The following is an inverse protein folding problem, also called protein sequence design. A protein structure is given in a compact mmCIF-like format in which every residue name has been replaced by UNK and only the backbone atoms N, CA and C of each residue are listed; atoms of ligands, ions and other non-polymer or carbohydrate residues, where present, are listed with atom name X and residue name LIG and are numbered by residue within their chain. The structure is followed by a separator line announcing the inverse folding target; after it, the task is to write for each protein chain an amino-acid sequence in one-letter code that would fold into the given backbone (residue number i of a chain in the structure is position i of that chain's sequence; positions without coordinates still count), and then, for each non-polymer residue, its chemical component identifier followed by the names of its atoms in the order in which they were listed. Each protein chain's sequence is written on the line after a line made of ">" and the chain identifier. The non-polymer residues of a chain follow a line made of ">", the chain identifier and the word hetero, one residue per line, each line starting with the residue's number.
data_IF_594439530630
#
_entry.id   IF_594439530630
#
_cell.length_a   1.000
_cell.length_b   1.000
_cell.length_c   1.000
_cell.angle_alpha   90.00
_cell.angle_beta   90.00
_cell.angle_gamma   90.00
#
_symmetry.space_group_name_H-M   'P 1'
#
loop_
_entity.id
_entity.type
_entity.pdbx_description
1 polymer ?
#
# COMPACT_ATOMS: atom_id res chain seq x y z
N UNK A 1 -23.70 21.91 -1.07
CA UNK A 1 -22.00 22.41 0.45
C UNK A 1 -21.33 21.84 -0.75
N UNK A 2 -20.57 22.59 -0.98
CA UNK A 2 -19.33 22.28 -1.96
C UNK A 2 -18.27 21.45 -1.04
N UNK A 3 -18.13 20.35 -0.81
CA UNK A 3 -17.60 19.40 0.05
C UNK A 3 -15.53 19.66 -0.53
N UNK A 4 -15.29 20.51 -1.18
CA UNK A 4 -14.08 21.01 -1.23
C UNK A 4 -13.36 21.83 -0.29
N UNK A 5 -13.61 22.51 1.01
CA UNK A 5 -13.74 23.14 1.65
C UNK A 5 -12.99 22.16 3.12
N UNK A 6 -13.85 21.09 3.23
CA UNK A 6 -13.54 20.00 3.88
C UNK A 6 -12.30 19.24 3.60
N UNK A 7 -11.22 19.34 4.05
CA UNK A 7 -9.88 18.36 3.97
C UNK A 7 -10.28 17.02 3.87
N UNK A 8 -9.30 16.12 2.95
CA UNK A 8 -9.69 14.79 3.15
C UNK A 8 -9.19 13.71 4.07
N UNK A 9 -9.45 13.04 4.79
CA UNK A 9 -9.03 12.79 6.33
C UNK A 9 -8.75 11.07 6.41
N UNK A 10 -7.51 10.45 6.49
CA UNK A 10 -7.15 8.94 6.71
C UNK A 10 -6.64 8.67 7.88
N UNK A 11 -7.13 7.82 8.37
CA UNK A 11 -6.43 6.91 9.56
C UNK A 11 -6.02 5.03 8.95
N UNK A 12 -5.08 4.82 9.92
CA UNK A 12 -4.50 4.16 9.56
C UNK A 12 -4.38 3.13 10.81
N UNK A 13 -4.99 2.23 11.19
CA UNK A 13 -4.64 1.67 12.56
C UNK A 13 -3.70 -0.29 12.46
N UNK A 14 -2.72 0.16 12.85
CA UNK A 14 -1.64 -1.26 11.89
C UNK A 14 -0.80 -1.70 13.59
N UNK A 15 -0.01 -3.36 13.66
CA UNK A 15 0.89 -3.77 14.44
C UNK A 15 1.86 -4.11 13.60
N UNK A 16 2.75 -3.36 13.90
CA UNK A 16 4.56 -3.92 13.80
C UNK A 16 5.09 -4.27 14.90
N UNK A 17 5.99 -5.06 14.66
CA UNK A 17 6.78 -5.52 16.14
C UNK A 17 5.53 -5.71 17.23
N UNK A 18 4.63 -6.36 17.05
CA UNK A 18 4.06 -6.27 18.60
C UNK A 18 3.35 -5.03 19.06
N UNK A 19 3.69 -4.05 18.20
CA UNK A 19 3.26 -2.60 18.69
C UNK A 19 2.50 -2.24 18.05
N UNK A 20 0.70 -2.18 18.51
CA UNK A 20 -0.25 -1.34 17.54
C UNK A 20 -0.03 0.12 18.02
N UNK A 21 0.03 0.62 16.28
CA UNK A 21 0.41 1.94 15.62
C UNK A 21 -1.10 2.44 15.36
N UNK A 22 -1.12 3.95 15.88
CA UNK A 22 -2.19 4.76 15.11
C UNK A 22 -1.90 6.15 14.13
N UNK A 23 -2.20 5.74 13.08
CA UNK A 23 -1.72 7.18 11.87
C UNK A 23 -2.62 7.77 11.47
N UNK A 24 -2.90 8.78 11.87
CA UNK A 24 -3.70 9.80 10.58
C UNK A 24 -3.25 11.22 10.15
N UNK A 25 -3.93 11.57 9.25
CA UNK A 25 -3.76 12.79 8.76
C UNK A 25 -4.92 13.42 7.66
N UNK A 26 -4.72 14.56 8.13
CA UNK A 26 -5.92 15.42 7.24
C UNK A 26 -5.13 16.25 6.00
N UNK A 27 -5.90 16.32 5.29
CA UNK A 27 -5.13 17.05 4.04
C UNK A 27 -6.21 17.98 3.12
N UNK A 28 -6.05 19.33 2.59
CA UNK A 28 -6.41 19.90 1.82
C UNK A 28 -5.97 19.56 0.56
N UNK A 29 -6.35 21.00 -0.18
CA UNK A 29 -6.09 20.57 -2.13
C UNK A 29 -4.42 21.68 -1.92
N UNK A 30 -3.91 22.25 -0.69
CA UNK A 30 -2.39 22.62 -0.50
C UNK A 30 -1.47 22.42 0.43
N UNK A 31 -2.12 21.95 1.77
CA UNK A 31 -1.12 21.53 2.74
C UNK A 31 -1.87 20.27 3.24
N UNK A 32 -1.30 19.92 4.21
CA UNK A 32 -1.50 18.86 5.47
C UNK A 32 -2.16 19.75 6.78
N UNK A 33 -3.26 19.57 6.94
CA UNK A 33 -3.75 20.26 8.18
C UNK A 33 -3.15 19.53 9.56
N UNK A 34 -3.75 18.24 9.42
CA UNK A 34 -3.65 17.58 10.80
C UNK A 34 -2.41 16.37 10.25
N UNK A 35 -1.77 16.11 11.25
CA UNK A 35 -1.16 14.74 11.16
C UNK A 35 -0.48 14.17 12.80
N UNK A 36 -0.95 13.05 12.77
CA UNK A 36 -0.81 12.44 14.31
C UNK A 36 -0.29 11.26 14.16
N UNK A 37 0.47 10.30 14.93
CA UNK A 37 1.29 9.09 14.98
C UNK A 37 1.15 8.97 16.77
N UNK A 38 0.48 7.51 17.24
CA UNK A 38 0.30 7.39 18.26
C UNK A 38 0.88 5.78 18.19
N UNK A 39 1.68 5.06 19.17
CA UNK A 39 2.37 4.14 19.52
C UNK A 39 1.49 3.43 20.88
N UNK A 40 1.25 2.43 20.77
CA UNK A 40 0.92 1.21 21.98
C UNK A 40 1.68 0.52 22.90
N UNK A 41 2.34 0.78 23.24
CA UNK A 41 3.77 0.32 24.09
C UNK A 41 2.79 -0.28 25.66
N UNK A 42 2.19 -0.03 25.54
CA UNK A 42 1.06 -0.56 27.20
C UNK A 42 -0.53 -0.62 26.73
N UNK A 43 -1.28 -0.80 27.63
CA UNK A 43 -2.85 -0.50 27.41
C UNK A 43 -2.96 1.16 26.93
N UNK A 44 -2.53 1.70 27.14
CA UNK A 44 -2.49 3.68 27.13
C UNK A 44 -1.29 4.20 25.88
N UNK A 45 -2.38 4.47 24.96
CA UNK A 45 -1.65 6.19 23.57
C UNK A 45 -0.48 6.07 24.12
N UNK A 46 0.94 6.39 23.60
CA UNK A 46 1.78 7.07 23.88
C UNK A 46 2.16 8.04 22.23
N UNK A 47 1.65 9.64 22.25
CA UNK A 47 2.04 10.30 21.02
C UNK A 47 3.29 10.28 20.82
N UNK A 48 3.49 10.06 19.73
CA UNK A 48 5.06 10.05 19.13
C UNK A 48 5.33 11.44 18.70
N UNK A 49 4.27 11.89 17.87
CA UNK A 49 3.81 13.32 17.10
C UNK A 49 2.80 13.71 17.30
N UNK A 50 2.22 15.37 16.82
CA UNK A 50 0.95 16.04 16.73
C UNK A 50 1.55 16.83 15.97
N UNK A 51 0.54 17.53 14.90
CA UNK A 51 0.17 18.04 13.94
C UNK A 51 -0.89 19.22 13.76
N UNK A 52 -0.44 20.02 13.76
CA UNK A 52 -2.53 20.99 13.42
C UNK A 52 -2.14 22.13 13.23
N UNK A 53 -2.30 22.45 12.13
CA UNK A 53 -1.91 23.97 11.38
C UNK A 53 -3.19 25.03 12.21
N UNK A 54 -3.91 24.97 12.55
CA UNK A 54 -4.30 25.52 13.92
C UNK A 54 -3.68 26.08 15.45
N UNK A 55 -3.08 25.17 15.92
CA UNK A 55 -1.88 25.46 16.86
C UNK A 55 -0.66 26.33 16.84
N UNK A 56 -0.21 26.75 17.82
CA UNK A 56 0.72 27.42 17.77
C UNK A 56 1.33 27.51 19.19
N UNK A 57 2.81 25.97 18.70
CA UNK A 57 3.17 25.46 17.94
C UNK A 57 2.33 24.63 16.55
N UNK A 58 2.19 24.98 15.95
CA UNK A 58 1.87 23.61 14.72
C UNK A 58 2.36 22.69 15.22
N UNK A 59 3.44 22.30 15.82
CA UNK A 59 3.65 20.87 16.20
C UNK A 59 4.32 21.01 17.91
N UNK A 60 3.22 19.50 18.11
CA UNK A 60 3.34 19.03 19.59
C UNK A 60 4.44 17.64 19.62
N UNK A 61 5.10 18.17 19.86
CA UNK A 61 6.41 16.79 20.54
C UNK A 61 6.32 16.65 21.85
N UNK A 62 6.45 15.34 22.22
CA UNK A 62 7.04 15.16 23.88
C UNK A 62 8.18 14.21 24.14
N UNK A 63 8.63 14.23 25.16
CA UNK A 63 10.04 13.38 25.58
C UNK A 63 11.31 13.98 24.97
N UNK A 64 12.53 13.58 25.28
CA UNK A 64 13.83 13.75 25.36
C UNK A 64 13.84 14.30 23.98
N UNK A 65 13.56 13.71 22.68
CA UNK A 65 14.08 14.30 21.25
C UNK A 65 12.99 15.25 20.81
N UNK A 66 12.72 16.78 22.02
CA UNK A 66 11.87 17.43 21.06
C UNK A 66 12.42 17.96 20.17
N UNK A 67 14.15 18.49 20.74
CA UNK A 67 15.13 19.46 19.62
C UNK A 67 15.04 18.70 18.20
N UNK A 68 14.94 17.46 18.21
CA UNK A 68 15.53 16.66 17.08
C UNK A 68 13.75 17.03 16.16
N UNK A 69 13.06 16.65 17.19
CA UNK A 69 11.91 16.58 15.76
C UNK A 69 11.46 18.03 15.13
N UNK A 70 11.87 18.82 16.24
CA UNK A 70 11.48 20.58 15.93
C UNK A 70 12.55 20.81 14.68
N UNK A 71 13.99 20.23 14.32
CA UNK A 71 14.44 20.55 13.84
C UNK A 71 14.44 20.05 12.27
N UNK A 72 13.37 19.05 12.59
CA UNK A 72 13.05 18.12 11.18
C UNK A 72 11.75 18.68 10.76
N UNK A 73 11.10 19.44 12.00
CA UNK A 73 9.77 19.95 11.53
C UNK A 73 9.77 21.28 10.54
N UNK A 74 10.97 22.08 10.76
CA UNK A 74 11.32 23.32 10.19
C UNK A 74 11.90 22.56 8.52
N UNK A 75 11.94 21.76 8.51
CA UNK A 75 12.64 20.71 6.79
C UNK A 75 11.48 20.12 6.17
N UNK A 76 10.34 20.30 7.18
CA UNK A 76 8.52 19.92 6.51
C UNK A 76 7.81 20.74 5.70
N UNK A 77 7.91 20.69 4.53
CA UNK A 77 6.92 21.73 3.92
C UNK A 77 5.53 21.28 4.38
N UNK A 78 4.64 22.47 4.43
CA UNK A 78 2.81 22.82 4.18
C UNK A 78 2.67 21.68 3.86
N UNK A 79 3.17 21.38 2.45
CA UNK A 79 2.65 20.24 1.95
C UNK A 79 3.20 18.68 1.59
N UNK A 80 4.09 18.27 2.77
CA UNK A 80 4.48 16.83 3.00
C UNK A 80 4.02 16.66 4.63
N UNK A 81 3.62 15.05 4.80
CA UNK A 81 3.67 14.47 6.06
C UNK A 81 4.61 14.47 6.60
N UNK A 82 4.69 14.86 7.82
CA UNK A 82 6.05 14.91 9.06
C UNK A 82 6.83 12.94 8.71
N UNK A 83 5.82 12.25 8.82
CA UNK A 83 6.19 10.67 8.83
C UNK A 83 6.82 10.24 7.95
N UNK A 84 7.14 10.05 6.38
CA UNK A 84 8.31 9.97 5.57
C UNK A 84 9.32 11.03 6.21
N UNK A 85 9.14 12.27 6.07
CA UNK A 85 10.34 13.48 6.19
C UNK A 85 10.96 12.57 7.86
N UNK A 86 10.45 12.56 8.59
CA UNK A 86 11.41 11.87 9.73
C UNK A 86 11.96 10.79 9.87
N UNK A 87 11.34 10.16 9.03
CA UNK A 87 11.85 8.75 8.20
C UNK A 87 13.28 8.84 7.43
N UNK A 88 13.03 9.79 6.92
CA UNK A 88 14.42 10.21 5.94
C UNK A 88 15.85 10.51 6.49
N UNK A 89 15.09 11.77 7.55
CA UNK A 89 15.95 12.22 8.37
C UNK A 89 17.01 11.42 9.49
N UNK A 90 16.09 10.05 9.47
CA UNK A 90 16.74 8.73 10.21
C UNK A 90 16.32 8.87 11.92
N UNK A 91 15.48 9.65 11.90
CA UNK A 91 14.55 9.75 13.34
C UNK A 91 14.05 8.47 13.79
N UNK A 92 14.51 7.67 14.97
CA UNK A 92 14.43 5.89 14.68
C UNK A 92 13.15 5.44 15.49
N UNK A 93 12.62 6.62 16.14
CA UNK A 93 11.13 6.12 16.98
C UNK A 93 10.03 6.01 15.98
N UNK A 94 10.52 6.62 14.33
CA UNK A 94 9.25 6.57 13.44
C UNK A 94 9.84 5.62 12.44
N UNK A 95 10.95 4.82 12.07
CA UNK A 95 11.30 4.14 11.65
C UNK A 95 10.93 2.78 11.63
N UNK A 96 10.24 2.18 12.83
CA UNK A 96 8.93 0.87 12.64
C UNK A 96 7.98 1.27 12.30
N UNK A 97 6.89 2.33 12.54
CA UNK A 97 5.79 2.79 11.64
C UNK A 97 5.74 2.76 10.50
N UNK A 98 7.43 3.68 9.93
CA UNK A 98 7.01 3.79 8.66
C UNK A 98 7.49 3.08 7.72
N UNK A 99 8.48 1.70 8.53
CA UNK A 99 8.85 0.17 7.28
C UNK A 99 7.38 -0.58 7.19
N UNK A 100 6.08 -0.01 8.16
CA UNK A 100 5.04 -0.93 7.61
C UNK A 100 4.45 -0.42 6.57
N UNK A 101 4.21 1.00 6.13
CA UNK A 101 3.66 1.69 4.92
C UNK A 101 4.72 1.33 3.94
N UNK A 102 5.91 1.16 4.46
CA UNK A 102 7.12 1.25 2.54
C UNK A 102 7.13 -0.42 2.28
N UNK A 103 6.66 -1.28 3.43
CA UNK A 103 6.46 -2.48 2.88
C UNK A 103 5.31 -2.91 2.06
N UNK A 104 3.89 -1.75 2.68
CA UNK A 104 2.76 -2.03 1.88
C UNK A 104 2.55 -2.01 0.44
N UNK A 105 3.25 -0.06 0.51
CA UNK A 105 3.17 0.30 -1.11
C UNK A 105 4.59 -0.42 -2.05
N UNK A 106 5.44 -0.95 -1.21
CA UNK A 106 6.36 -1.52 -1.92
C UNK A 106 5.45 -2.48 -2.58
N UNK A 107 4.60 -3.66 -1.87
CA UNK A 107 4.10 -4.95 -1.90
C UNK A 107 3.24 -4.52 -3.41
N UNK A 108 2.10 -3.44 -3.48
CA UNK A 108 1.56 -2.90 -4.04
C UNK A 108 1.88 -2.25 -5.57
N UNK A 109 2.83 -1.35 -4.85
CA UNK A 109 3.26 -0.42 -6.18
C UNK A 109 3.62 -1.20 -7.15
N UNK A 110 4.65 -2.11 -6.84
CA UNK A 110 5.70 -2.48 -8.19
C UNK A 110 5.36 -4.19 -8.62
N UNK A 111 4.49 -4.30 -8.28
CA UNK A 111 4.12 -5.49 -7.86
C UNK A 111 2.81 -5.62 -8.87
N UNK A 112 2.54 -6.77 -10.28
CA UNK A 112 2.22 -6.99 -11.04
C UNK A 112 0.45 -7.63 -10.10
N UNK A 113 -0.43 -6.60 -9.41
CA UNK A 113 -2.01 -7.84 -8.86
C UNK A 113 -1.92 -8.98 -9.20
N UNK A 114 -1.95 -9.58 -9.70
CA UNK A 114 -2.19 -10.41 -10.98
C UNK A 114 -1.19 -11.61 -10.11
N UNK A 115 -0.04 -11.37 -10.11
CA UNK A 115 0.78 -11.91 -9.34
C UNK A 115 1.17 -12.24 -8.20
N UNK A 116 0.17 -11.00 -7.28
CA UNK A 116 -0.07 -11.34 -5.74
C UNK A 116 -1.28 -11.80 -5.33
N UNK A 117 -2.54 -12.04 -5.80
CA UNK A 117 -3.18 -12.79 -5.72
C UNK A 117 -2.82 -14.49 -6.80
N UNK A 118 -2.32 -14.51 -7.51
CA UNK A 118 -1.73 -15.71 -7.59
C UNK A 118 -0.91 -16.59 -6.80
N UNK A 119 -0.16 -15.78 -6.16
CA UNK A 119 1.12 -15.94 -5.09
C UNK A 119 -0.17 -16.44 -3.29
N UNK A 120 -1.37 -15.65 -3.65
CA UNK A 120 -1.99 -15.95 -2.23
C UNK A 120 -3.40 -17.32 -2.57
N UNK A 121 -3.47 -17.44 -4.06
CA UNK A 121 -4.69 -18.52 -4.42
C UNK A 121 -3.41 -20.12 -4.26
N UNK A 122 -1.78 -19.90 -4.18
CA UNK A 122 -1.17 -20.85 -4.41
C UNK A 122 -1.01 -21.15 -3.21
N UNK A 123 -1.40 -20.85 -1.88
CA UNK A 123 -1.54 -21.18 -0.34
C UNK A 123 -3.40 -21.25 -0.26
N UNK A 124 -3.47 -22.60 0.48
CA UNK A 124 -4.82 -22.87 0.42
C UNK A 124 -5.43 -22.13 1.94
N UNK A 125 -4.92 -21.67 2.84
CA UNK A 125 -5.31 -20.96 4.13
C UNK A 125 -5.43 -19.38 3.60
N UNK A 126 -4.47 -19.19 3.01
CA UNK A 126 -5.03 -17.72 2.28
C UNK A 126 -5.90 -17.73 1.70
N UNK A 127 -5.89 -18.19 0.35
CA UNK A 127 -6.86 -18.40 -0.19
C UNK A 127 -8.57 -18.39 0.53
N UNK A 128 -8.92 -19.24 1.15
CA UNK A 128 -9.70 -19.32 2.10
C UNK A 128 -9.85 -18.27 3.06
N UNK A 129 -9.02 -17.72 3.36
CA UNK A 129 -9.17 -16.64 4.10
C UNK A 129 -9.68 -15.00 3.34
N UNK A 130 -9.15 -14.99 2.15
CA UNK A 130 -9.84 -14.01 1.06
C UNK A 130 -11.02 -14.77 0.51
N UNK A 131 -11.71 -15.59 0.32
CA UNK A 131 -12.84 -16.25 -0.05
C UNK A 131 -13.81 -15.75 1.10
N UNK A 132 -13.60 -15.99 2.42
CA UNK A 132 -14.01 -15.81 3.40
C UNK A 132 -14.51 -14.10 3.47
N UNK A 133 -13.51 -13.13 3.08
CA UNK A 133 -13.19 -12.04 3.75
C UNK A 133 -14.46 -11.55 2.30
N UNK A 134 -14.30 -11.64 0.59
CA UNK A 134 -14.94 -11.84 -0.25
C UNK A 134 -16.57 -11.87 -0.31
N UNK A 135 -16.97 -13.33 0.74
CA UNK A 135 -17.92 -13.38 0.91
C UNK A 135 -19.18 -12.60 2.21
N UNK A 136 -17.99 -11.96 2.65
CA UNK A 136 -18.77 -11.26 3.60
C UNK A 136 -18.83 -9.38 3.34
N UNK A 137 -18.48 -9.25 2.42
CA UNK A 137 -18.30 -8.03 1.46
C UNK A 137 -19.59 -8.27 0.05
N UNK A 138 -20.10 -9.75 0.43
CA UNK A 138 -21.39 -9.69 -0.76
C UNK A 138 -21.06 -9.52 -2.34
N UNK A 139 -19.79 -9.81 -2.30
CA UNK A 139 -19.48 -10.01 -3.87
C UNK A 139 -19.90 -11.49 -4.90
N UNK A 140 -20.79 -12.26 -3.70
CA UNK A 140 -21.17 -13.76 -4.67
C UNK A 140 -19.46 -14.48 -5.12
N UNK A 141 -18.48 -14.50 -4.95
CA UNK A 141 -17.34 -14.94 -5.54
C UNK A 141 -17.16 -16.37 -4.57
N UNK A 142 -17.20 -17.33 -5.78
CA UNK A 142 -17.19 -19.11 -5.10
C UNK A 142 -16.13 -19.22 -5.24
N UNK A 143 -14.98 -19.02 -6.08
CA UNK A 143 -13.75 -19.46 -6.25
C UNK A 143 -13.14 -18.28 -6.96
N UNK A 144 -11.64 -18.30 -6.36
CA UNK A 144 -10.78 -17.58 -7.49
C UNK A 144 -9.57 -18.71 -7.50
N UNK A 145 -9.41 -18.81 -8.78
CA UNK A 145 -7.89 -19.77 -9.36
C UNK A 145 -7.52 -18.68 -10.54
N UNK A 146 -5.77 -19.35 -10.37
CA UNK A 146 -5.21 -18.57 -11.81
C UNK A 146 -5.04 -19.66 -12.75
N UNK A 147 -4.84 -19.17 -13.78
CA UNK A 147 -4.51 -20.10 -14.78
C UNK A 147 -3.22 -19.49 -15.54
N UNK A 148 -1.96 -20.17 -16.14
CA UNK A 148 -1.20 -19.33 -16.93
C UNK A 148 -1.57 -19.16 -18.95
N UNK A 149 -1.73 -18.22 -18.79
CA UNK A 149 -1.76 -17.54 -20.50
C UNK A 149 -0.58 -17.62 -21.09
N UNK A 150 -0.17 -17.78 -22.42
CA UNK A 150 0.82 -17.66 -23.25
C UNK A 150 0.72 -16.42 -23.13
N UNK A 151 2.02 -15.41 -23.28
CA UNK A 151 2.35 -14.25 -23.45
C UNK A 151 2.40 -13.79 -25.08
N UNK A 152 1.75 -13.42 -25.76
CA UNK A 152 1.68 -12.91 -27.22
C UNK A 152 2.97 -12.82 -27.88
N UNK A 153 3.53 -13.45 -29.21
CA UNK A 153 5.12 -13.08 -29.21
C UNK A 153 5.27 -11.53 -29.40
N UNK A 154 4.37 -11.01 -29.86
CA UNK A 154 4.48 -9.27 -30.29
C UNK A 154 4.67 -8.68 -28.54
N UNK A 155 4.38 -8.97 -27.77
CA UNK A 155 4.50 -8.61 -26.56
C UNK A 155 5.66 -8.88 -25.82
N UNK A 156 6.40 -9.91 -26.28
CA UNK A 156 7.26 -10.97 -25.50
C UNK A 156 8.44 -10.01 -26.47
N UNK A 157 8.43 -9.93 -27.88
CA UNK A 157 9.65 -9.22 -28.80
C UNK A 157 9.71 -7.64 -27.94
N UNK A 158 8.32 -7.02 -27.63
CA UNK A 158 8.53 -5.49 -27.05
C UNK A 158 9.16 -5.55 -25.97
N UNK A 159 9.00 -6.51 -24.97
CA UNK A 159 9.56 -6.22 -23.57
C UNK A 159 11.15 -6.95 -23.63
N UNK A 160 11.35 -7.52 -24.82
CA UNK A 160 12.77 -7.99 -24.89
C UNK A 160 13.81 -6.77 -25.30
N UNK A 161 13.05 -5.84 -26.59
CA UNK A 161 13.47 -4.86 -27.05
C UNK A 161 13.61 -3.30 -26.06
N UNK A 162 12.61 -3.42 -24.97
CA UNK A 162 12.17 -2.32 -24.05
C UNK A 162 13.45 -2.63 -22.67
N UNK A 163 13.64 -3.76 -22.57
CA UNK A 163 14.57 -4.54 -21.54
C UNK A 163 16.40 -4.59 -22.55
N UNK A 164 16.33 -4.51 -23.47
CA UNK A 164 17.66 -4.57 -24.54
C UNK A 164 17.58 -2.97 -24.16
N UNK A 165 16.93 -1.82 -24.41
CA UNK A 165 17.17 -0.76 -24.54
C UNK A 165 17.58 0.23 -23.49
N UNK A 166 17.31 -0.43 -22.00
CA UNK A 166 17.45 -0.08 -20.44
C UNK A 166 18.91 -0.34 -19.98
N UNK A 167 19.13 -1.82 -20.19
CA UNK A 167 20.39 -2.79 -19.77
C UNK A 167 21.56 -2.54 -20.96
N UNK A 168 21.14 -2.37 -21.71
CA UNK A 168 22.52 -2.55 -23.32
C UNK A 168 22.42 -3.98 -24.49
N UNK A 169 22.67 -3.94 -25.52
CA UNK A 169 22.91 -5.38 -25.83
C UNK A 169 23.85 -6.10 -25.44
N UNK A 170 23.31 -7.63 -25.32
CA UNK A 170 24.27 -8.74 -24.61
C UNK A 170 24.19 -8.60 -23.30
N UNK A 171 23.40 -8.23 -22.13
CA UNK A 171 22.96 -8.65 -21.31
C UNK A 171 21.42 -8.93 -20.92
N UNK A 172 20.63 -8.94 -22.05
CA UNK A 172 19.67 -9.51 -22.09
C UNK A 172 19.29 -10.62 -22.36
N UNK A 173 19.20 -12.13 -22.52
CA UNK A 173 18.40 -13.23 -22.98
C UNK A 173 17.17 -13.10 -23.15
N UNK A 174 16.43 -13.81 -23.91
CA UNK A 174 15.28 -14.34 -24.41
C UNK A 174 14.96 -14.90 -22.68
N UNK A 175 15.63 -15.79 -22.05
CA UNK A 175 15.02 -16.31 -21.27
C UNK A 175 15.08 -15.26 -19.98
N UNK A 176 14.86 -14.90 -20.21
CA UNK A 176 14.83 -13.09 -18.82
C UNK A 176 13.39 -13.23 -18.96
N UNK A 177 12.25 -13.27 -20.19
CA UNK A 177 11.12 -12.98 -20.41
C UNK A 177 9.93 -14.32 -19.94
N UNK A 178 9.50 -14.35 -19.26
CA UNK A 178 8.03 -15.28 -18.93
C UNK A 178 7.60 -15.83 -20.57
N UNK A 179 7.67 -16.87 -20.70
CA UNK A 179 6.44 -17.94 -22.23
C UNK A 179 5.02 -17.31 -21.77
N UNK A 180 4.98 -17.72 -19.99
CA UNK A 180 3.61 -17.44 -19.66
C UNK A 180 3.14 -16.44 -18.72
N UNK A 181 2.25 -16.20 -18.33
CA UNK A 181 1.74 -14.99 -17.73
C UNK A 181 0.66 -15.24 -16.57
N UNK A 182 0.66 -14.96 -15.26
CA UNK A 182 -0.62 -15.93 -14.46
C UNK A 182 -1.86 -14.78 -14.90
N UNK A 183 -3.38 -15.62 -15.23
CA UNK A 183 -4.64 -15.02 -15.35
C UNK A 183 -5.47 -15.50 -14.17
N UNK A 184 -5.55 -14.46 -13.30
CA UNK A 184 -6.88 -14.76 -12.70
C UNK A 184 -8.23 -15.21 -12.95
N UNK A 185 -8.40 -16.14 -12.78
CA UNK A 185 -10.24 -16.65 -12.92
C UNK A 185 -11.14 -16.40 -11.71
N UNK A 186 -12.30 -15.86 -11.40
CA UNK A 186 -13.28 -15.63 -10.35
C UNK A 186 -14.38 -16.41 -11.31
N UNK A 187 -15.17 -17.47 -9.92
CA UNK A 187 -15.81 -18.07 -10.16
C UNK A 187 -17.37 -17.26 -9.68
N UNK A 188 -18.46 -16.94 -10.29
CA UNK A 188 -19.26 -16.12 -9.63
C UNK A 188 -20.56 -16.94 -9.49
N UNK A 189 -21.51 -17.19 -8.70
CA UNK A 189 -22.97 -17.45 -8.75
C UNK A 189 -23.74 -16.30 -8.62
N UNK A 190 -24.65 -16.80 -9.99
CA UNK A 190 -26.25 -15.93 -9.50
C UNK A 190 -26.97 -15.92 -9.05
N UNK A 191 -28.14 -15.38 -8.75
CA UNK A 191 -29.13 -15.47 -7.95
C UNK A 191 -30.06 -16.41 -8.21
N UNK A 192 -29.56 -17.59 -9.44
CA UNK A 192 -30.32 -18.51 -9.48
C UNK A 192 -29.55 -19.97 -8.86
N UNK A 193 -28.13 -19.33 -8.71
CA UNK A 193 -27.78 -20.75 -8.52
C UNK A 193 -26.53 -21.59 -9.43
N UNK A 194 -26.66 -20.80 -11.01
CA UNK A 194 -25.72 -20.94 -12.00
C UNK A 194 -24.09 -20.10 -11.13
N UNK A 195 -23.30 -21.06 -11.88
CA UNK A 195 -22.05 -20.38 -11.79
C UNK A 195 -21.48 -20.10 -12.87
N UNK A 196 -20.29 -19.23 -13.04
CA UNK A 196 -19.68 -18.69 -14.54
C UNK A 196 -18.29 -18.22 -13.65
N UNK A 197 -17.44 -18.70 -14.93
CA UNK A 197 -16.36 -17.77 -14.46
C UNK A 197 -15.92 -15.96 -15.18
N UNK A 198 -14.81 -15.54 -14.70
CA UNK A 198 -15.00 -14.28 -15.23
C UNK A 198 -13.45 -14.24 -15.55
N UNK A 199 -12.58 -13.77 -16.67
CA UNK A 199 -11.04 -13.21 -16.54
C UNK A 199 -11.51 -12.35 -16.07
N UNK A 200 -10.12 -11.80 -14.82
CA UNK A 200 -9.78 -10.48 -14.43
C UNK A 200 -8.60 -9.98 -15.36
N UNK A 201 -8.70 -9.05 -16.16
CA UNK A 201 -7.48 -8.39 -17.23
C UNK A 201 -7.40 -7.16 -16.38
N UNK A 202 -6.03 -7.16 -16.21
CA UNK A 202 -5.46 -5.73 -15.92
C UNK A 202 -5.84 -4.62 -16.37
N UNK A 203 -5.78 -4.79 -17.71
CA UNK A 203 -6.46 -3.26 -18.54
C UNK A 203 -7.62 -3.01 -18.42
N UNK A 204 -8.42 -2.55 -17.52
CA UNK A 204 -9.87 -2.88 -17.34
C UNK A 204 -10.08 -1.50 -16.26
#
# INVERSE_FOLDING_TARGET
>A
KDSREDGSSFEFIFCENNIKYVYGFTIDTERVLEEYLLAYYSKKATTLFERDVNNTPEYNFRGNDVKVQNEIAQKTNSNRLYLPVAAEWGYEKIKTPYKWFEKMFRQYGDMNISQVIADVVKDSSQKDMLLEALSKADFNIKDIYVKNKKIEKQHRDAMLQFLTNMLGEGEVSEDLIPEDRPVIWITHASKSGETFDIEINDDS
#
